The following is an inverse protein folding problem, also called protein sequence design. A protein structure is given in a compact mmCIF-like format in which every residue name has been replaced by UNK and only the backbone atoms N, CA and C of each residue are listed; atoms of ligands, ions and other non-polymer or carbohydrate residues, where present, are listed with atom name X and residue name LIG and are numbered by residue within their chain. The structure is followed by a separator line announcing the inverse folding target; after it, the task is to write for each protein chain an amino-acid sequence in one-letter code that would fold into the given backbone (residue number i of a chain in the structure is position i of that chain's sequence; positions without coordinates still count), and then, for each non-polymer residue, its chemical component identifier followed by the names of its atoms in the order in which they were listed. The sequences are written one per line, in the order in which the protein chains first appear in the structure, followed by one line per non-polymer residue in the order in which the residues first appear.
data_IF_650134576857
#
_entry.id   IF_650134576857
#
_cell.length_a   1.000
_cell.length_b   1.000
_cell.length_c   1.000
_cell.angle_alpha   90.00
_cell.angle_beta   90.00
_cell.angle_gamma   90.00
#
_symmetry.space_group_name_H-M   'P 1'
#
loop_
_entity.id
_entity.type
_entity.pdbx_description
1 polymer ?
#
# COMPACT_ATOMS: atom_id res chain seq x y z
N UNK A 1 19.82 17.81 8.19
CA UNK A 1 18.96 18.95 8.39
C UNK A 1 17.81 18.46 9.32
N UNK A 2 17.63 18.81 10.29
CA UNK A 2 16.72 17.92 11.07
C UNK A 2 15.06 18.61 10.82
N UNK A 3 14.33 17.63 10.34
CA UNK A 3 12.98 17.66 9.85
C UNK A 3 12.49 17.49 11.75
N UNK A 4 11.44 18.63 12.09
CA UNK A 4 11.24 18.04 13.33
C UNK A 4 9.89 16.80 13.51
N UNK A 5 10.02 16.30 14.76
CA UNK A 5 9.24 15.39 15.42
C UNK A 5 7.43 16.20 14.65
N UNK A 6 6.62 15.37 14.04
CA UNK A 6 5.60 15.16 13.80
C UNK A 6 4.45 14.82 14.98
N UNK A 7 3.73 15.37 16.11
CA UNK A 7 2.79 15.41 16.67
C UNK A 7 1.58 14.53 16.38
N UNK A 8 1.38 14.66 15.01
CA UNK A 8 0.41 13.61 14.31
C UNK A 8 0.25 11.97 13.92
N UNK A 9 1.00 11.35 14.22
CA UNK A 9 1.57 10.21 13.78
C UNK A 9 1.11 9.44 14.84
N UNK A 10 0.18 8.37 14.15
CA UNK A 10 -0.26 7.37 14.16
C UNK A 10 0.85 6.57 14.00
N UNK A 11 1.52 6.04 14.76
CA UNK A 11 2.11 4.71 14.70
C UNK A 11 1.61 3.57 14.87
N UNK A 12 1.04 3.35 13.45
CA UNK A 12 -0.02 1.98 13.73
C UNK A 12 0.51 0.51 13.99
N UNK A 13 -0.05 -0.54 14.71
CA UNK A 13 -0.89 -1.26 14.34
C UNK A 13 -2.30 -0.65 13.80
N UNK A 14 -2.11 -1.22 12.83
CA UNK A 14 -3.58 -0.17 12.33
C UNK A 14 -4.52 -0.22 13.23
N UNK A 15 -4.97 0.83 13.70
CA UNK A 15 -6.10 1.38 14.46
C UNK A 15 -6.11 2.74 14.77
N UNK A 16 -7.41 3.13 13.35
CA UNK A 16 -8.05 4.21 13.93
C UNK A 16 -9.04 3.37 14.19
N UNK A 17 -10.05 4.26 14.85
CA UNK A 17 -11.19 3.79 16.04
C UNK A 17 -12.53 2.88 15.27
N UNK A 18 -11.96 1.50 15.66
CA UNK A 18 -12.47 0.26 15.08
C UNK A 18 -12.21 -0.13 14.35
N UNK A 19 -11.08 0.26 12.90
CA UNK A 19 -10.68 0.07 12.17
C UNK A 19 -8.83 -0.97 12.29
N UNK A 20 -9.20 -2.22 11.97
CA UNK A 20 -8.35 -3.04 11.22
C UNK A 20 -7.79 -2.36 9.51
N UNK A 21 -6.63 -2.26 8.91
CA UNK A 21 -6.61 -2.23 7.25
C UNK A 21 -5.58 -3.56 7.16
N UNK A 22 -5.40 -4.39 8.01
CA UNK A 22 -5.06 -5.90 7.81
C UNK A 22 -5.33 -6.98 8.55
N UNK A 23 -6.04 -7.96 8.24
CA UNK A 23 -6.60 -9.08 9.49
C UNK A 23 -5.17 -9.37 10.14
N UNK A 24 -4.29 -8.62 10.52
CA UNK A 24 -3.45 -8.86 11.54
C UNK A 24 -3.88 -8.76 12.79
N UNK A 25 -3.68 -10.03 14.05
CA UNK A 25 -4.07 -9.81 15.08
C UNK A 25 -2.86 -9.70 16.30
N UNK A 26 -1.44 -9.82 15.60
CA UNK A 26 -0.43 -9.65 16.32
C UNK A 26 -0.46 -8.38 17.35
N UNK A 27 -0.17 -8.12 18.77
CA UNK A 27 0.05 -6.94 19.18
C UNK A 27 0.96 -6.17 18.56
N UNK A 28 1.03 -5.26 18.80
CA UNK A 28 2.34 -4.28 18.77
C UNK A 28 3.48 -4.63 19.76
N UNK A 29 4.70 -4.34 19.51
CA UNK A 29 5.83 -4.82 20.87
C UNK A 29 5.85 -3.23 21.79
N UNK A 30 5.70 -3.41 22.84
CA UNK A 30 5.39 -2.37 23.70
C UNK A 30 6.58 -1.34 23.17
N UNK A 31 6.18 -0.20 23.50
CA UNK A 31 6.99 1.07 23.06
C UNK A 31 8.15 1.04 23.49
N UNK A 32 9.25 1.31 22.91
CA UNK A 32 10.46 2.16 24.03
C UNK A 32 10.37 3.24 24.79
N UNK A 33 11.34 3.18 25.26
CA UNK A 33 11.64 4.09 25.82
C UNK A 33 11.81 5.56 25.78
N UNK A 34 13.43 5.55 25.02
CA UNK A 34 13.81 6.43 24.09
C UNK A 34 13.23 6.07 22.44
N UNK A 35 13.48 7.25 21.74
CA UNK A 35 12.81 7.45 20.19
C UNK A 35 14.04 6.27 19.62
N UNK A 36 14.84 6.30 19.95
CA UNK A 36 16.21 4.87 18.95
C UNK A 36 15.68 3.61 19.59
N UNK A 37 15.05 3.48 20.74
CA UNK A 37 15.03 2.29 20.81
C UNK A 37 13.53 1.69 20.02
N UNK A 38 12.84 2.87 20.16
CA UNK A 38 11.49 3.00 19.59
C UNK A 38 11.55 2.48 17.84
N UNK A 39 12.48 3.81 17.39
CA UNK A 39 12.79 3.44 16.11
C UNK A 39 13.20 1.39 15.57
N UNK A 40 13.86 1.72 16.83
CA UNK A 40 14.66 0.16 16.48
C UNK A 40 14.20 -1.07 16.48
N UNK A 41 12.59 -1.08 17.34
CA UNK A 41 11.39 -1.94 17.49
C UNK A 41 10.48 -1.67 16.33
N UNK A 42 10.35 -0.74 15.99
CA UNK A 42 9.37 0.02 14.60
C UNK A 42 9.91 -0.64 13.43
N UNK A 43 11.03 -0.41 13.28
CA UNK A 43 11.41 -0.99 11.80
C UNK A 43 11.57 -1.71 10.98
N UNK A 44 11.26 -3.06 11.38
CA UNK A 44 10.74 -3.87 10.55
C UNK A 44 9.20 -3.85 10.63
N UNK A 45 8.06 -3.28 10.69
CA UNK A 45 6.81 -2.47 10.78
C UNK A 45 7.01 -1.30 9.72
N UNK A 46 5.40 -1.93 8.75
CA UNK A 46 5.50 -0.75 7.53
C UNK A 46 4.98 0.23 8.11
N UNK A 47 5.52 1.50 7.43
CA UNK A 47 4.79 2.85 8.10
C UNK A 47 4.03 3.92 6.87
N UNK A 48 2.68 3.79 7.01
CA UNK A 48 1.85 4.27 6.28
C UNK A 48 1.31 5.50 6.72
N UNK A 49 1.39 6.49 5.58
CA UNK A 49 0.96 7.85 5.90
C UNK A 49 -0.17 8.14 5.91
N UNK A 50 -1.20 8.67 6.55
CA UNK A 50 -2.43 9.42 6.49
C UNK A 50 -2.70 10.85 5.85
N UNK A 51 -4.49 10.53 4.64
CA UNK A 51 -4.55 9.55 4.63
C UNK A 51 -4.20 8.21 3.71
N UNK A 52 -5.30 7.34 3.49
CA UNK A 52 -4.94 6.19 2.98
C UNK A 52 -6.38 5.50 2.49
N UNK A 53 -6.57 5.43 1.47
CA UNK A 53 -7.80 4.97 0.93
C UNK A 53 -7.67 3.52 0.52
N UNK A 54 -8.73 2.27 1.30
CA UNK A 54 -8.89 1.08 0.85
C UNK A 54 -9.86 0.72 0.79
N UNK A 55 -9.86 -0.89 0.05
CA UNK A 55 -11.58 -1.06 -0.67
C UNK A 55 -11.84 -2.28 0.48
N UNK A 56 -11.06 -3.06 0.46
CA UNK A 56 -11.31 -4.31 2.02
C UNK A 56 -9.95 -4.49 2.81
N UNK A 57 -8.87 -3.94 2.45
CA UNK A 57 -7.63 -4.23 3.30
C UNK A 57 -7.17 -5.54 3.67
N UNK A 58 -8.27 -6.75 4.06
CA UNK A 58 -7.80 -8.14 4.23
C UNK A 58 -7.07 -8.72 3.05
N UNK A 59 -7.13 -8.12 1.91
CA UNK A 59 -6.29 -8.46 0.74
C UNK A 59 -4.87 -8.21 0.39
N UNK A 60 -4.42 -7.00 1.63
CA UNK A 60 -2.68 -6.51 1.47
C UNK A 60 -1.99 -7.04 1.73
N UNK A 61 -0.80 -7.64 1.33
CA UNK A 61 0.20 -7.98 2.07
C UNK A 61 1.31 -7.01 1.94
N UNK A 62 1.77 -6.48 2.82
CA UNK A 62 3.05 -5.73 3.27
C UNK A 62 4.33 -6.65 3.58
N UNK A 63 5.10 -6.39 3.03
CA UNK A 63 6.56 -6.72 3.85
C UNK A 63 7.14 -6.17 4.87
N UNK A 64 8.47 -6.44 5.44
CA UNK A 64 8.96 -5.55 6.33
C UNK A 64 9.66 -3.94 5.90
N UNK A 65 9.44 -3.03 6.83
CA UNK A 65 10.45 -1.37 6.50
C UNK A 65 9.53 -0.73 5.02
N UNK A 66 8.53 -1.47 4.83
CA UNK A 66 7.71 -0.58 3.93
C UNK A 66 7.08 0.90 4.16
N UNK A 67 7.41 1.61 3.21
CA UNK A 67 6.89 3.24 3.87
C UNK A 67 5.87 3.47 2.44
N UNK A 68 4.73 3.74 2.93
CA UNK A 68 3.60 4.07 2.01
C UNK A 68 3.04 5.73 2.69
N UNK A 69 3.39 6.73 1.84
CA UNK A 69 3.23 8.03 1.50
C UNK A 69 1.82 8.53 1.09
N UNK A 70 1.55 9.77 1.81
CA UNK A 70 0.32 10.13 1.75
C UNK A 70 -0.47 9.98 0.59
N UNK A 71 -1.90 9.77 0.79
CA UNK A 71 -2.93 9.41 -0.35
C UNK A 71 -2.96 8.10 -1.10
N UNK A 72 -2.07 7.19 -0.41
CA UNK A 72 -2.57 6.03 -1.48
C UNK A 72 -3.75 5.60 -1.26
N UNK A 73 -3.74 5.28 -2.65
CA UNK A 73 -5.65 4.47 -2.94
C UNK A 73 -4.93 3.11 -3.36
N UNK A 74 -5.78 1.82 -2.73
CA UNK A 74 -5.58 0.34 -3.49
C UNK A 74 -6.56 -0.13 -3.09
N UNK A 75 -7.33 -0.37 -4.21
CA UNK A 75 -8.39 -1.59 -4.61
C UNK A 75 -8.15 -2.79 -4.88
N UNK A 76 -8.34 -3.58 -3.55
CA UNK A 76 -8.20 -4.98 -3.21
C UNK A 76 -8.80 -5.25 -3.39
N UNK A 77 -9.75 -5.92 -4.58
CA UNK A 77 -10.06 -6.60 -4.60
C UNK A 77 -9.78 -8.15 -5.47
N UNK A 78 -8.38 -8.09 -6.06
CA UNK A 78 -7.63 -9.08 -5.97
C UNK A 78 -6.36 -8.34 -5.18
N UNK A 79 -5.93 -9.53 -4.24
CA UNK A 79 -3.86 -9.79 -3.79
C UNK A 79 -3.33 -8.67 -4.29
N UNK A 80 -3.15 -7.49 -3.12
CA UNK A 80 -1.87 -6.59 -3.62
C UNK A 80 -0.81 -7.06 -2.53
N UNK A 81 0.37 -7.21 -3.07
CA UNK A 81 1.40 -7.90 -2.42
C UNK A 81 2.57 -6.92 -2.53
N UNK A 82 3.45 -6.35 -1.44
CA UNK A 82 4.28 -5.22 -1.28
C UNK A 82 5.17 -5.87 -0.76
N UNK A 83 6.44 -6.09 -1.45
CA UNK A 83 7.90 -6.22 -0.73
C UNK A 83 8.41 -5.98 -0.07
N UNK A 84 9.88 -5.96 0.71
CA UNK A 84 10.28 -5.89 1.57
C UNK A 84 10.99 -4.75 1.61
N UNK A 85 11.22 -3.79 1.85
CA UNK A 85 12.42 -2.26 1.58
C UNK A 85 11.79 -1.39 0.43
N UNK A 86 10.62 -1.63 0.04
CA UNK A 86 9.97 -1.26 -0.87
C UNK A 86 9.39 0.57 -0.49
N UNK A 87 9.60 1.56 -1.33
CA UNK A 87 9.42 2.58 -0.64
C UNK A 87 8.08 2.98 -1.85
N UNK A 88 6.99 3.66 -1.39
CA UNK A 88 5.84 4.24 -2.23
C UNK A 88 5.56 5.82 -2.27
N UNK A 89 5.94 6.04 -2.90
CA UNK A 89 5.33 7.89 -2.93
C UNK A 89 4.15 8.29 -3.04
N UNK A 90 3.64 9.82 -2.69
CA UNK A 90 2.50 9.96 -2.72
C UNK A 90 1.82 10.00 -3.40
N UNK A 91 0.08 10.03 -3.50
CA UNK A 91 -0.49 9.89 -4.49
C UNK A 91 -0.73 8.56 -5.33
N UNK A 92 -0.01 7.30 -5.16
CA UNK A 92 0.17 6.12 -5.61
C UNK A 92 -1.22 5.45 -5.50
N UNK A 93 -1.16 4.72 -6.64
CA UNK A 93 -2.49 4.33 -6.75
C UNK A 93 -2.37 2.55 -7.63
N UNK A 94 -3.23 1.63 -6.56
CA UNK A 94 -2.74 0.36 -6.60
C UNK A 94 -4.33 -0.07 -7.08
N UNK A 95 -4.56 -0.66 -8.68
CA UNK A 95 -5.76 -0.62 -8.65
C UNK A 95 -5.94 -2.12 -9.19
N UNK A 96 -5.85 -3.05 -8.25
CA UNK A 96 -6.67 -4.75 -8.37
C UNK A 96 -7.83 -4.87 -8.81
N UNK A 97 -8.70 -4.42 -9.16
CA UNK A 97 -10.04 -3.96 -9.33
C UNK A 97 -10.78 -3.74 -10.62
N UNK A 98 -11.28 -4.04 -11.55
CA UNK A 98 -12.15 -3.69 -12.89
C UNK A 98 -13.33 -4.20 -13.43
N UNK A 99 -14.08 -3.67 -14.12
CA UNK A 99 -15.30 -3.92 -14.97
C UNK A 99 -14.93 -4.79 -16.41
N UNK A 100 -15.97 -5.27 -17.09
CA UNK A 100 -15.98 -6.02 -18.30
C UNK A 100 -16.20 -4.35 -18.67
N UNK A 101 -15.58 -4.52 -20.14
CA UNK A 101 -15.28 -2.87 -20.87
C UNK A 101 -16.56 -2.78 -21.75
N UNK A 102 -17.42 -4.40 -22.05
CA UNK A 102 -18.39 -4.37 -22.89
C UNK A 102 -19.18 -3.87 -22.30
N UNK A 103 -20.55 -2.70 -22.18
CA UNK A 103 -21.87 -2.27 -21.45
C UNK A 103 -22.41 -2.97 -21.31
N UNK A 104 -22.63 -3.77 -21.83
CA UNK A 104 -23.94 -4.53 -21.91
C UNK A 104 -23.36 -5.43 -21.06
N UNK A 105 -22.58 -6.11 -20.72
CA UNK A 105 -21.56 -7.09 -19.43
C UNK A 105 -21.51 -6.35 -18.58
N UNK A 106 -20.92 -5.26 -18.75
CA UNK A 106 -20.67 -4.17 -17.28
C UNK A 106 -22.47 -3.94 -16.49
N UNK A 107 -23.02 -3.77 -17.18
CA UNK A 107 -24.80 -3.60 -16.77
C UNK A 107 -24.74 -2.30 -15.29
N UNK A 108 -23.76 -1.79 -15.77
CA UNK A 108 -24.25 -0.95 -14.19
C UNK A 108 -23.49 -1.19 -13.43
N UNK A 109 -24.02 -1.06 -11.90
CA UNK A 109 -23.84 -1.69 -10.46
C UNK A 109 -24.47 -3.09 -10.59
N UNK A 110 -25.24 -3.83 -11.63
CA UNK A 110 -25.78 -5.20 -11.87
C UNK A 110 -24.87 -6.35 -12.34
N UNK A 111 -23.51 -5.89 -12.95
CA UNK A 111 -22.92 -6.72 -13.90
C UNK A 111 -21.74 -7.03 -12.72
N UNK A 112 -20.66 -7.81 -13.62
CA UNK A 112 -19.88 -8.23 -12.78
C UNK A 112 -18.43 -7.74 -12.33
N UNK A 113 -18.11 -7.49 -11.21
CA UNK A 113 -16.59 -7.49 -11.08
C UNK A 113 -15.50 -7.98 -11.29
N UNK A 114 -13.96 -7.91 -11.44
CA UNK A 114 -13.34 -8.81 -11.70
C UNK A 114 -11.80 -7.93 -10.53
N UNK A 115 -10.94 -9.14 -9.88
CA UNK A 115 -10.05 -9.03 -9.06
C UNK A 115 -8.81 -9.56 -10.44
N UNK A 116 -7.65 -8.80 -10.29
CA UNK A 116 -6.44 -9.38 -10.63
C UNK A 116 -5.36 -8.77 -9.63
N UNK A 117 -4.33 -9.58 -9.23
CA UNK A 117 -3.28 -9.23 -8.67
C UNK A 117 -2.14 -8.45 -8.62
N UNK A 118 -1.55 -7.54 -7.53
CA UNK A 118 -0.43 -7.11 -8.24
C UNK A 118 0.22 -6.95 -7.18
N UNK A 119 1.92 -7.71 -8.04
CA UNK A 119 2.90 -7.92 -6.93
C UNK A 119 4.10 -6.73 -7.31
N UNK A 120 4.26 -6.17 -6.47
CA UNK A 120 5.34 -5.53 -5.73
C UNK A 120 6.73 -5.81 -5.23
N UNK A 121 7.81 -6.10 -6.00
CA UNK A 121 8.96 -6.90 -5.55
C UNK A 121 9.40 -5.91 -4.28
N UNK A 122 10.50 -6.72 -3.73
CA UNK A 122 11.36 -5.71 -2.55
C UNK A 122 12.48 -4.77 -3.32
N UNK A 123 12.70 -3.82 -2.57
CA UNK A 123 13.69 -2.94 -3.08
C UNK A 123 13.18 -1.94 -3.87
N UNK A 124 11.92 -1.95 -3.92
CA UNK A 124 11.18 -1.09 -5.13
C UNK A 124 11.48 0.58 -4.74
N UNK A 125 11.25 1.45 -5.38
CA UNK A 125 10.73 2.60 -5.37
C UNK A 125 10.08 3.32 -6.45
N UNK A 126 8.39 3.17 -6.04
CA UNK A 126 7.32 3.81 -6.40
C UNK A 126 7.49 5.17 -6.30
N UNK A 127 7.57 6.36 -7.34
CA UNK A 127 7.39 7.98 -7.15
C UNK A 127 5.99 8.34 -7.14
N UNK A 128 5.71 9.09 -6.78
CA UNK A 128 4.23 9.81 -6.45
C UNK A 128 3.84 10.20 -7.86
N UNK A 129 2.48 9.87 -7.52
CA UNK A 129 1.27 10.23 -8.91
C UNK A 129 1.45 9.02 -9.93
N UNK A 130 2.11 7.84 -9.59
CA UNK A 130 2.00 6.55 -10.10
C UNK A 130 0.78 5.60 -10.05
N UNK A 131 0.66 5.24 -11.09
CA UNK A 131 -0.90 4.28 -11.45
C UNK A 131 -0.66 2.69 -11.63
N UNK A 132 -0.89 1.86 -11.03
CA UNK A 132 -0.73 -0.11 -11.06
C UNK A 132 -1.92 -0.45 -11.19
N UNK A 133 -2.01 -0.78 -12.76
CA UNK A 133 -2.91 -1.99 -13.17
C UNK A 133 -2.90 -3.04 -12.73
N UNK A 134 -4.11 -3.60 -12.82
CA UNK A 134 -4.71 -4.85 -12.16
C UNK A 134 -3.88 -5.87 -13.47
N UNK A 135 -3.49 -7.03 -12.28
CA UNK A 135 -2.03 -8.04 -12.58
C UNK A 135 -1.23 -7.69 -13.41
N UNK A 136 -0.33 -6.38 -12.62
CA UNK A 136 1.13 -6.04 -13.13
C UNK A 136 1.72 -6.54 -11.66
N UNK A 137 3.38 -6.50 -12.26
CA UNK A 137 4.28 -7.32 -11.42
C UNK A 137 5.09 -6.67 -11.69
N UNK A 138 5.60 -5.60 -10.57
CA UNK A 138 7.13 -5.32 -10.59
C UNK A 138 8.07 -5.86 -9.86
N UNK A 139 8.79 -5.89 -10.72
CA UNK A 139 10.36 -7.03 -10.32
C UNK A 139 10.93 -6.36 -9.35
N UNK A 140 12.20 -6.98 -8.36
CA UNK A 140 12.66 -6.67 -7.36
C UNK A 140 13.68 -5.13 -7.60
N UNK A 141 13.77 -4.32 -6.84
CA UNK A 141 14.91 -3.47 -7.17
C UNK A 141 14.35 -2.14 -8.53
N UNK A 142 13.35 -2.53 -8.84
CA UNK A 142 12.88 -1.40 -9.59
C UNK A 142 12.64 -0.24 -9.38
N UNK A 143 12.61 1.31 -9.96
CA UNK A 143 12.14 2.31 -9.80
C UNK A 143 11.03 3.04 -10.77
N UNK A 144 9.91 3.25 -10.65
CA UNK A 144 9.04 3.47 -11.54
C UNK A 144 8.94 4.81 -11.69
N UNK A 145 9.10 5.95 -12.23
CA UNK A 145 9.03 7.62 -12.54
C UNK A 145 7.81 7.80 -12.42
N UNK A 146 7.71 9.37 -11.69
CA UNK A 146 6.20 9.83 -11.63
C UNK A 146 5.46 10.10 -12.22
N UNK A 147 4.46 9.63 -12.05
CA UNK A 147 3.34 10.02 -13.21
C UNK A 147 2.79 8.78 -13.96
N UNK A 148 3.86 7.92 -13.88
CA UNK A 148 3.69 6.76 -14.72
C UNK A 148 2.37 5.94 -14.30
N UNK A 149 1.76 5.07 -15.51
CA UNK A 149 0.45 4.89 -15.83
C UNK A 149 1.34 2.70 -16.27
N UNK A 150 1.60 1.93 -15.38
CA UNK A 150 2.06 0.94 -15.22
C UNK A 150 0.70 -0.21 -15.84
N UNK A 151 1.14 -0.57 -16.87
CA UNK A 151 -0.01 -1.56 -17.49
C UNK A 151 0.24 -3.01 -18.22
N UNK A 152 1.70 -3.06 -17.65
CA UNK A 152 2.91 -4.32 -18.27
C UNK A 152 3.45 -4.94 -17.22
N UNK A 153 4.29 -6.02 -17.30
CA UNK A 153 4.80 -6.20 -16.08
C UNK A 153 6.20 -6.00 -16.85
N UNK A 154 7.10 -5.44 -15.23
CA UNK A 154 8.54 -4.66 -15.64
C UNK A 154 9.19 -5.00 -14.76
#
# INVERSE_FOLDING_TARGET
MNTPFYPGLIKVNVKIKKNRITNDEKALPPPGTTEEEEDAILHAYPWIERPINIDYGANIKVGSNVFINFNCTITDTGVVSIGSRTLIGPNVSLYSAGHPTDPDVRNGTQGPEWGRPITIGNDCWIAGNVIILPGVTIGDGCTIGAGSVVTKVC
#
